data_IF_713611287566
#
_entry.id   IF_713611287566
#
_cell.length_a   1.000
_cell.length_b   1.000
_cell.length_c   1.000
_cell.angle_alpha   90.00
_cell.angle_beta   90.00
_cell.angle_gamma   90.00
#
_symmetry.space_group_name_H-M   'P 1'
#
loop_
_entity.id
_entity.type
_entity.pdbx_description
1 polymer ?
#
# COMPACT_ATOMS: atom_id res chain seq x y z
N UNK A 1 -7.50 5.75 37.90
CA UNK A 1 -6.39 5.96 37.00
C UNK A 1 -6.23 6.58 36.85
N UNK A 2 -5.21 7.49 36.71
CA UNK A 2 -4.74 9.00 36.81
C UNK A 2 -4.55 9.14 35.05
N UNK A 3 -5.29 10.72 35.06
CA UNK A 3 -5.20 11.36 33.10
C UNK A 3 -3.55 11.78 33.70
N UNK A 4 -2.95 11.62 32.00
CA UNK A 4 -2.36 11.99 32.00
C UNK A 4 -2.62 13.65 31.58
N UNK A 5 -1.41 14.84 32.21
CA UNK A 5 -1.42 16.09 31.43
C UNK A 5 -1.30 15.98 29.97
N UNK A 6 -2.32 17.19 29.06
CA UNK A 6 -2.08 17.35 27.94
C UNK A 6 -1.94 18.46 27.48
N UNK A 7 -1.01 19.28 26.68
CA UNK A 7 -0.78 20.56 27.01
C UNK A 7 -1.36 20.80 25.29
N UNK A 8 -2.02 21.88 24.93
CA UNK A 8 -2.29 22.21 23.88
C UNK A 8 -2.24 24.13 23.44
N UNK A 9 -1.92 24.24 22.41
CA UNK A 9 -1.44 25.77 21.89
C UNK A 9 -2.62 26.18 20.30
N UNK A 10 -3.23 27.03 20.67
CA UNK A 10 -4.18 27.57 20.07
C UNK A 10 -4.08 29.08 19.94
N UNK A 11 -4.83 29.56 18.57
CA UNK A 11 -4.84 30.59 18.40
C UNK A 11 -6.42 31.64 18.47
N UNK A 12 -6.60 30.57 17.98
CA UNK A 12 -8.57 30.57 17.44
C UNK A 12 -9.37 30.28 18.40
N UNK A 13 -8.83 29.14 19.58
CA UNK A 13 -9.70 28.60 20.34
C UNK A 13 -9.79 29.51 21.98
N UNK A 14 -10.31 30.27 22.72
CA UNK A 14 -10.37 30.84 23.90
C UNK A 14 -10.96 29.13 25.25
N UNK A 15 -10.84 29.55 26.23
CA UNK A 15 -11.01 28.53 27.18
C UNK A 15 -12.80 28.18 27.40
N UNK A 16 -12.98 27.41 26.54
CA UNK A 16 -14.19 26.56 26.46
C UNK A 16 -14.37 25.51 26.25
N UNK A 17 -15.04 25.38 27.48
CA UNK A 17 -15.26 23.04 27.63
C UNK A 17 -16.68 22.90 26.63
N UNK A 18 -16.85 21.88 26.05
CA UNK A 18 -17.89 21.18 25.60
C UNK A 18 -18.43 20.15 26.26
N UNK A 19 -19.41 19.64 26.44
CA UNK A 19 -19.81 18.31 26.58
C UNK A 19 -20.03 17.55 25.45
N UNK A 20 -19.75 16.43 25.92
CA UNK A 20 -19.77 15.66 24.62
C UNK A 20 -19.99 14.02 25.90
N UNK A 21 -21.89 13.96 24.64
CA UNK A 21 -21.76 12.11 24.94
C UNK A 21 -20.96 11.33 24.73
N UNK A 22 -20.64 10.39 24.91
CA UNK A 22 -20.28 9.21 24.95
C UNK A 22 -20.85 7.88 25.30
N UNK A 23 -20.90 6.59 23.69
CA UNK A 23 -21.96 5.43 24.32
C UNK A 23 -20.76 4.66 24.97
N UNK A 24 -21.38 4.14 25.81
CA UNK A 24 -20.37 2.41 26.59
C UNK A 24 -20.25 1.47 25.32
N UNK A 25 -18.71 0.88 25.09
CA UNK A 25 -18.55 0.07 24.53
C UNK A 25 -19.56 -1.40 24.86
N UNK A 26 -20.14 -1.28 25.79
CA UNK A 26 -20.85 -2.58 26.42
C UNK A 26 -22.07 -3.02 25.71
N UNK A 27 -22.79 -1.97 25.10
CA UNK A 27 -24.40 -1.81 24.70
C UNK A 27 -25.17 -1.28 25.79
N UNK A 28 -24.74 -1.11 27.11
CA UNK A 28 -25.80 -0.33 28.07
C UNK A 28 -25.33 1.28 27.87
N UNK A 29 -26.37 1.81 27.08
CA UNK A 29 -26.34 3.38 27.24
C UNK A 29 -26.71 4.17 28.67
N UNK A 30 -25.66 4.22 28.95
CA UNK A 30 -25.46 5.64 29.84
C UNK A 30 -24.71 6.44 28.94
N UNK A 31 -25.33 7.26 28.67
CA UNK A 31 -24.45 8.85 28.22
C UNK A 31 -23.38 9.42 29.32
N UNK A 32 -22.49 9.10 28.88
CA UNK A 32 -21.17 9.56 29.61
C UNK A 32 -21.21 10.70 29.24
N UNK A 33 -21.31 12.05 30.14
CA UNK A 33 -21.12 13.78 29.45
C UNK A 33 -19.83 13.55 29.95
N UNK A 34 -18.57 13.69 29.06
CA UNK A 34 -17.81 14.35 29.12
C UNK A 34 -17.12 15.50 28.81
N UNK A 35 -16.60 16.72 29.91
CA UNK A 35 -16.29 17.31 29.73
C UNK A 35 -15.04 18.40 28.64
N UNK A 36 -14.83 18.41 27.50
CA UNK A 36 -13.46 18.06 27.01
C UNK A 36 -13.21 20.13 26.53
N UNK A 37 -12.28 20.48 26.54
CA UNK A 37 -11.68 21.62 25.42
C UNK A 37 -12.37 21.58 24.30
N UNK A 38 -13.14 22.78 23.97
CA UNK A 38 -12.83 22.98 22.23
C UNK A 38 -12.19 22.72 21.34
N UNK A 39 -11.08 23.02 21.42
CA UNK A 39 -10.02 23.04 21.37
C UNK A 39 -9.08 21.40 20.70
N UNK A 40 -10.14 21.08 21.99
CA UNK A 40 -9.64 19.32 21.86
C UNK A 40 -9.75 18.51 20.85
N UNK A 41 -11.60 19.15 20.82
CA UNK A 41 -12.34 18.17 20.01
C UNK A 41 -11.84 18.47 18.44
N UNK A 42 -11.53 19.79 18.28
CA UNK A 42 -11.46 20.24 16.92
C UNK A 42 -10.36 19.61 16.24
N UNK A 43 -9.18 20.08 17.17
CA UNK A 43 -8.29 19.42 16.89
C UNK A 43 -8.28 17.83 15.99
N UNK A 44 -9.15 17.00 17.50
CA UNK A 44 -9.14 15.26 16.74
C UNK A 44 -10.44 15.03 15.95
N UNK A 45 -10.88 16.31 15.41
CA UNK A 45 -11.60 16.21 13.96
C UNK A 45 -11.19 15.98 12.55
N UNK A 46 -9.76 17.03 12.95
CA UNK A 46 -9.13 17.67 11.50
C UNK A 46 -8.02 16.43 11.40
N UNK A 47 -7.23 16.55 12.52
CA UNK A 47 -5.65 15.46 12.48
C UNK A 47 -5.73 14.44 11.84
N UNK A 48 -6.70 14.04 11.56
CA UNK A 48 -7.01 12.75 10.76
C UNK A 48 -6.88 12.79 9.03
N UNK A 49 -6.74 14.03 9.04
CA UNK A 49 -6.43 14.49 7.30
C UNK A 49 -5.44 14.23 6.44
N UNK A 50 -4.30 13.40 6.76
CA UNK A 50 -3.23 13.08 6.28
C UNK A 50 -3.40 11.97 5.58
N UNK A 51 -3.40 12.05 4.29
CA UNK A 51 -4.02 11.38 3.15
C UNK A 51 -3.20 10.27 2.96
N UNK A 52 -1.94 10.02 4.22
CA UNK A 52 -0.84 8.73 3.95
C UNK A 52 -1.50 7.46 4.11
N UNK A 53 -2.36 7.19 5.11
CA UNK A 53 -3.55 5.98 5.10
C UNK A 53 -4.48 5.34 3.43
N UNK A 54 -4.62 6.59 3.06
CA UNK A 54 -5.36 6.25 1.76
C UNK A 54 -3.89 5.59 0.62
N UNK A 55 -3.23 6.25 1.01
CA UNK A 55 -2.15 6.27 0.02
C UNK A 55 -0.84 4.45 0.33
N UNK A 56 -1.38 3.99 1.45
CA UNK A 56 -0.99 2.82 2.09
C UNK A 56 -1.91 1.78 1.28
N UNK A 57 -2.56 1.56 1.48
CA UNK A 57 -4.14 0.71 0.64
C UNK A 57 -3.45 0.09 -0.68
N UNK A 58 -2.44 0.82 -1.21
CA UNK A 58 -2.09 0.52 -2.81
C UNK A 58 -0.66 0.90 -3.40
N UNK A 59 0.07 1.10 -2.67
CA UNK A 59 1.83 1.38 -2.38
C UNK A 59 2.42 1.24 -3.87
N UNK A 60 2.30 1.61 -4.79
CA UNK A 60 3.69 1.41 -5.54
C UNK A 60 4.74 1.86 -5.31
N UNK A 61 5.12 2.10 -4.63
CA UNK A 61 6.73 2.13 -3.82
C UNK A 61 6.96 1.18 -3.29
N UNK A 62 8.17 0.48 -4.22
CA UNK A 62 8.38 -0.98 -3.79
C UNK A 62 10.07 -0.70 -2.79
N UNK A 63 10.36 -1.39 -1.85
CA UNK A 63 10.89 -1.36 -1.10
C UNK A 63 12.69 -1.60 -1.40
N UNK A 64 12.88 -2.37 -2.20
CA UNK A 64 14.16 -3.15 -2.71
C UNK A 64 14.75 -2.19 -4.10
N UNK A 65 14.65 -1.04 -4.10
CA UNK A 65 14.75 -0.12 -5.19
C UNK A 65 15.88 0.55 -4.52
N UNK A 66 17.37 -0.16 -5.67
CA UNK A 66 18.65 0.09 -5.38
C UNK A 66 18.35 2.38 -5.42
N UNK A 67 17.83 2.65 -6.59
CA UNK A 67 17.91 4.07 -6.82
C UNK A 67 16.67 4.78 -6.11
N UNK A 68 17.06 6.07 -5.68
CA UNK A 68 16.32 6.56 -4.61
C UNK A 68 15.54 7.32 -5.30
N UNK A 69 15.65 8.04 -6.77
CA UNK A 69 15.06 8.94 -7.33
C UNK A 69 13.46 8.34 -7.43
N UNK A 70 13.78 6.63 -8.33
CA UNK A 70 12.57 6.00 -8.64
C UNK A 70 11.49 5.81 -7.40
N UNK A 71 11.79 6.03 -6.15
CA UNK A 71 11.12 5.70 -4.71
C UNK A 71 10.35 7.12 -4.79
N UNK A 72 10.84 8.10 -4.68
CA UNK A 72 10.33 9.55 -4.79
C UNK A 72 9.43 9.31 -6.12
N UNK A 73 9.70 9.42 -7.44
CA UNK A 73 9.00 9.37 -8.41
C UNK A 73 7.61 8.66 -8.31
N UNK A 74 7.20 7.08 -7.51
CA UNK A 74 6.63 6.21 -7.78
C UNK A 74 5.55 6.98 -6.30
N UNK A 75 6.49 7.66 -5.39
CA UNK A 75 5.04 7.92 -4.60
C UNK A 75 4.55 9.25 -4.66
N UNK A 76 5.37 10.24 -5.89
CA UNK A 76 4.62 11.45 -6.52
C UNK A 76 3.82 10.35 -7.20
N UNK A 77 3.43 9.80 -7.95
CA UNK A 77 2.60 9.00 -8.84
C UNK A 77 1.35 8.52 -7.85
N UNK A 78 1.66 7.93 -7.00
CA UNK A 78 0.66 7.81 -5.92
C UNK A 78 -0.32 8.56 -5.71
N UNK A 79 0.27 9.83 -5.28
CA UNK A 79 -0.31 11.47 -4.65
C UNK A 79 -1.02 11.75 -6.10
N UNK A 80 -0.50 11.89 -6.92
CA UNK A 80 -1.00 12.74 -8.06
C UNK A 80 -2.09 11.80 -8.52
N UNK A 81 -2.65 10.40 -8.69
CA UNK A 81 -3.66 9.53 -8.79
C UNK A 81 -4.35 9.55 -7.69
N UNK A 82 -4.18 9.74 -6.50
CA UNK A 82 -5.18 9.94 -5.51
C UNK A 82 -5.34 11.15 -5.24
N UNK A 83 -4.68 12.39 -5.74
CA UNK A 83 -5.79 13.69 -5.66
C UNK A 83 -6.54 13.70 -7.41
N UNK A 84 -6.30 12.87 -8.12
CA UNK A 84 -7.24 12.65 -9.74
C UNK A 84 -8.34 12.22 -8.95
N UNK A 85 -8.54 11.18 -7.97
CA UNK A 85 -9.56 10.17 -7.66
C UNK A 85 -10.16 11.44 -6.50
N UNK A 86 -9.56 12.48 -5.69
CA UNK A 86 -10.37 12.98 -4.82
C UNK A 86 -11.34 14.18 -5.90
N UNK A 87 -10.60 14.72 -7.09
CA UNK A 87 -10.93 15.42 -8.08
C UNK A 87 -12.18 14.67 -8.25
N UNK A 88 -12.19 14.18 -9.08
CA UNK A 88 -13.37 13.22 -9.42
C UNK A 88 -14.56 12.90 -8.76
N UNK A 89 -14.78 11.98 -7.41
CA UNK A 89 -15.51 12.42 -6.62
C UNK A 89 -15.77 13.82 -6.51
N UNK A 90 -15.31 14.81 -5.91
CA UNK A 90 -15.88 15.96 -5.99
C UNK A 90 -17.00 16.13 -7.11
N UNK A 91 -16.37 15.68 -8.27
CA UNK A 91 -17.08 16.25 -9.63
C UNK A 91 -18.65 14.69 -9.65
N UNK A 92 -18.82 14.39 -8.65
CA UNK A 92 -20.09 13.34 -8.70
C UNK A 92 -20.03 12.42 -8.81
N UNK A 93 -18.21 11.69 -9.59
CA UNK A 93 -18.02 10.28 -9.14
C UNK A 93 -18.26 9.44 -8.22
N UNK A 94 -18.97 8.31 -8.43
CA UNK A 94 -19.31 7.12 -8.32
C UNK A 94 -19.05 6.04 -8.03
N UNK A 95 -17.92 6.01 -8.66
CA UNK A 95 -16.98 4.42 -8.79
C UNK A 95 -15.92 4.76 -7.76
N UNK A 96 -15.54 3.54 -7.37
CA UNK A 96 -14.67 2.88 -5.94
C UNK A 96 -13.29 3.50 -6.61
N UNK A 97 -12.49 3.61 -5.82
CA UNK A 97 -10.52 3.88 -5.50
C UNK A 97 -9.90 2.74 -6.70
N UNK A 98 -10.72 1.77 -6.67
CA UNK A 98 -10.11 0.51 -7.42
C UNK A 98 -10.51 0.35 -8.83
N UNK A 99 -11.53 0.76 -9.19
CA UNK A 99 -12.31 0.81 -10.42
C UNK A 99 -11.74 1.80 -11.02
N UNK A 100 -11.54 3.34 -10.35
CA UNK A 100 -11.01 4.62 -11.20
C UNK A 100 -9.84 4.09 -11.60
N UNK A 101 -8.49 3.50 -11.04
CA UNK A 101 -7.35 2.95 -11.12
C UNK A 101 -7.39 1.88 -12.70
N UNK A 102 -8.41 0.73 -12.30
CA UNK A 102 -8.02 0.39 -13.46
C UNK A 102 -8.79 0.54 -14.86
N UNK A 103 -9.63 1.77 -14.62
CA UNK A 103 -10.37 2.38 -16.10
C UNK A 103 -8.96 3.74 -16.00
N UNK A 104 -8.47 3.94 -15.02
CA UNK A 104 -7.03 5.20 -15.76
C UNK A 104 -5.96 4.19 -16.41
N UNK A 105 -5.61 2.55 -15.66
CA UNK A 105 -4.73 1.70 -16.51
C UNK A 105 -5.09 1.81 -18.08
N UNK A 106 -6.71 1.46 -17.82
CA UNK A 106 -7.06 0.81 -19.47
C UNK A 106 -7.06 1.86 -20.49
N UNK A 107 -7.35 3.47 -19.60
CA UNK A 107 -7.50 4.42 -21.04
C UNK A 107 -5.84 5.11 -20.79
N UNK A 108 -4.81 4.32 -20.34
CA UNK A 108 -3.62 4.52 -20.60
C UNK A 108 -2.91 4.34 -21.57
N UNK A 109 -3.25 2.26 -21.79
CA UNK A 109 -2.93 1.59 -22.76
C UNK A 109 -3.56 1.83 -23.63
N UNK A 110 -5.07 2.14 -24.23
CA UNK A 110 -6.09 1.74 -25.37
C UNK A 110 -5.04 3.45 -26.18
N UNK A 111 -4.84 3.86 -26.42
CA UNK A 111 -3.56 4.58 -27.50
C UNK A 111 -2.17 3.91 -28.04
N UNK A 112 -2.12 2.75 -27.09
CA UNK A 112 -1.25 1.27 -27.30
C UNK A 112 -1.59 0.24 -28.15
N UNK A 113 -2.61 -0.03 -27.85
CA UNK A 113 -3.80 -1.50 -28.10
C UNK A 113 -3.55 -1.56 -30.09
N UNK A 114 -3.45 -0.21 -30.59
CA UNK A 114 -3.38 -0.53 -32.12
C UNK A 114 -2.12 -1.07 -33.28
N UNK A 115 -1.13 -0.29 -32.08
CA UNK A 115 0.24 -0.47 -32.01
C UNK A 115 1.17 -1.44 -31.90
N UNK A 116 0.65 -2.78 -31.52
CA UNK A 116 1.83 -3.95 -31.36
C UNK A 116 0.97 -5.58 -31.52
N UNK A 117 0.85 -6.46 -32.71
CA UNK A 117 1.15 -7.58 -32.80
C UNK A 117 1.94 -7.72 -31.71
N UNK A 118 1.70 -7.91 -30.46
CA UNK A 118 2.90 -8.61 -29.25
C UNK A 118 2.30 -9.65 -30.10
N UNK A 119 3.76 -10.40 -30.79
CA UNK A 119 3.62 -11.55 -30.77
C UNK A 119 3.59 -11.86 -29.35
N UNK A 120 2.81 -13.02 -29.59
CA UNK A 120 2.94 -13.54 -27.87
C UNK A 120 4.36 -14.77 -27.88
N UNK A 121 5.06 -14.49 -27.35
CA UNK A 121 6.29 -15.25 -27.34
C UNK A 121 5.44 -15.80 -26.42
N UNK A 122 5.03 -17.23 -26.32
CA UNK A 122 4.37 -17.79 -25.56
C UNK A 122 5.21 -18.43 -24.52
N UNK A 123 5.18 -18.47 -23.48
CA UNK A 123 6.03 -18.65 -22.31
C UNK A 123 5.94 -20.04 -22.65
N UNK A 124 7.05 -20.60 -23.25
CA UNK A 124 7.20 -21.75 -22.98
C UNK A 124 6.96 -22.36 -21.76
N UNK A 125 5.88 -23.51 -21.55
CA UNK A 125 5.55 -24.13 -20.53
C UNK A 125 6.58 -24.45 -20.07
N UNK A 126 6.69 -23.86 -18.80
CA UNK A 126 8.33 -24.16 -17.93
C UNK A 126 8.42 -25.53 -17.86
N UNK A 127 9.05 -26.39 -18.65
CA UNK A 127 8.97 -28.23 -19.15
C UNK A 127 9.53 -28.67 -17.83
N UNK A 128 9.43 -28.59 -16.72
CA UNK A 128 9.97 -29.35 -16.01
C UNK A 128 11.36 -29.20 -15.22
N UNK A 129 12.83 -28.76 -16.77
CA UNK A 129 13.89 -29.05 -16.28
C UNK A 129 14.82 -27.47 -15.66
N UNK A 130 14.08 -26.63 -15.64
CA UNK A 130 14.03 -25.49 -14.74
C UNK A 130 14.64 -25.51 -13.18
N UNK A 131 13.47 -26.64 -12.56
CA UNK A 131 13.53 -26.54 -11.25
C UNK A 131 14.18 -27.28 -10.56
N UNK A 132 15.14 -26.97 -9.44
CA UNK A 132 15.92 -27.11 -9.14
C UNK A 132 16.00 -28.85 -8.24
N UNK A 133 16.38 -29.67 -8.58
CA UNK A 133 15.80 -30.68 -8.09
C UNK A 133 17.03 -31.36 -7.19
N UNK A 134 16.08 -32.08 -5.73
CA UNK A 134 16.99 -32.01 -4.25
C UNK A 134 17.95 -33.31 -4.96
N UNK A 135 19.17 -33.40 -4.18
CA UNK A 135 19.73 -34.03 -4.58
C UNK A 135 20.25 -34.95 -3.07
N UNK A 136 19.32 -36.05 -3.32
CA UNK A 136 19.73 -37.18 -1.36
C UNK A 136 21.32 -36.48 -0.86
N UNK A 137 21.53 -36.23 0.19
CA UNK A 137 22.74 -36.29 1.08
C UNK A 137 23.54 -37.62 0.96
N UNK A 138 24.94 -37.67 0.77
CA UNK A 138 25.73 -38.80 1.01
C UNK A 138 26.11 -38.02 2.50
N UNK A 139 25.82 -39.32 3.09
CA UNK A 139 26.77 -39.27 4.88
C UNK A 139 27.83 -40.22 4.22
N UNK A 140 28.61 -38.84 4.44
CA UNK A 140 30.13 -38.68 5.06
C UNK A 140 31.06 -37.33 4.75
N UNK A 141 31.69 -36.71 5.92
CA UNK A 141 32.13 -35.85 6.08
C UNK A 141 31.22 -34.30 6.75
N UNK A 142 32.15 -33.93 7.68
CA UNK A 142 31.92 -32.80 8.50
C UNK A 142 31.71 -31.41 7.73
N UNK A 143 31.04 -30.66 7.04
CA UNK A 143 30.81 -29.67 6.57
C UNK A 143 29.55 -29.84 5.30
N UNK A 144 28.75 -28.91 6.02
CA UNK A 144 27.69 -28.48 4.71
C UNK A 144 27.23 -28.13 4.01
N UNK A 145 28.16 -27.94 2.90
CA UNK A 145 28.60 -26.72 1.86
C UNK A 145 26.96 -27.43 0.60
N UNK A 146 26.06 -27.01 0.48
CA UNK A 146 25.28 -27.30 -0.43
C UNK A 146 25.83 -26.52 -2.30
N UNK A 147 26.35 -27.03 -2.70
CA UNK A 147 27.04 -26.61 -4.22
C UNK A 147 25.51 -27.12 -5.11
N UNK A 148 24.73 -25.82 -5.56
CA UNK A 148 24.31 -25.74 -6.57
C UNK A 148 24.61 -25.76 -7.97
N UNK A 149 24.83 -26.87 -8.81
CA UNK A 149 25.55 -26.60 -10.23
C UNK A 149 24.46 -26.87 -11.27
N UNK A 150 24.27 -25.99 -12.41
CA UNK A 150 23.90 -25.96 -13.51
C UNK A 150 24.77 -27.18 -14.06
N UNK A 151 23.91 -28.43 -14.89
CA UNK A 151 24.40 -29.27 -15.56
C UNK A 151 24.67 -28.71 -17.15
N UNK A 152 25.97 -28.72 -17.50
CA UNK A 152 26.10 -27.85 -18.70
C UNK A 152 25.59 -29.15 -19.27
N UNK A 153 25.14 -28.37 -20.92
CA UNK A 153 24.49 -29.10 -22.09
C UNK A 153 25.17 -30.05 -22.73
N UNK A 154 24.89 -31.35 -22.65
CA UNK A 154 25.75 -32.77 -22.96
C UNK A 154 25.90 -31.96 -24.97
N UNK A 155 27.11 -32.27 -25.29
CA UNK A 155 27.12 -32.46 -26.91
C UNK A 155 27.07 -33.86 -27.33
N UNK A 156 25.85 -33.46 -28.03
CA UNK A 156 25.09 -34.77 -28.73
C UNK A 156 26.19 -34.93 -30.00
N UNK A 157 27.34 -35.74 -29.75
CA UNK A 157 28.43 -36.83 -31.13
C UNK A 157 27.37 -37.15 -32.36
N UNK A 158 26.91 -36.99 -33.03
CA UNK A 158 26.84 -37.87 -34.45
C UNK A 158 27.84 -37.26 -35.17
#
# INVERSE_FOLDING_TARGET
MDKKPICMLSTIHTINFVEQCKKKSNGDVEDIITKKPKAILDYNRTMGGVADQCLSYYTTVRNQQKKYYKKIFRQLLNQSEWNAFVLFKKCGGKMTHLDFRMNLVQSLFQPYGEKKHLQHLVADRLTGRQFASHIEEKENADTSVHCVCRKPPGTELN
#
